data_IF_784976616036
#
_entry.id   IF_784976616036
#
_cell.length_a   1.000
_cell.length_b   1.000
_cell.length_c   1.000
_cell.angle_alpha   90.00
_cell.angle_beta   90.00
_cell.angle_gamma   90.00
#
_symmetry.space_group_name_H-M   'P 1'
#
loop_
_entity.id
_entity.type
_entity.pdbx_description
1 polymer ?
#
# COMPACT_ATOMS: atom_id res chain seq x y z
N UNK A 1 -16.23 -12.83 16.67
CA UNK A 1 -15.46 -11.92 16.78
C UNK A 1 -16.63 -10.21 15.99
N UNK A 2 -16.67 -9.42 16.82
CA UNK A 2 -17.75 -8.26 15.93
C UNK A 2 -16.83 -7.84 14.37
N UNK A 3 -17.48 -7.44 13.34
CA UNK A 3 -17.39 -6.99 12.37
C UNK A 3 -16.75 -5.61 12.09
N UNK A 4 -15.99 -4.61 12.52
CA UNK A 4 -16.16 -2.86 12.17
C UNK A 4 -15.97 -2.40 11.09
N UNK A 5 -16.95 -1.69 10.66
CA UNK A 5 -16.63 -1.43 9.41
C UNK A 5 -16.08 0.28 9.49
N UNK A 6 -14.15 -0.11 8.58
CA UNK A 6 -14.12 1.25 8.33
C UNK A 6 -14.60 2.18 7.33
N UNK A 7 -13.77 3.15 7.90
CA UNK A 7 -14.61 4.77 7.14
C UNK A 7 -13.10 5.10 6.21
N UNK A 8 -12.37 4.46 6.18
CA UNK A 8 -10.75 5.67 5.52
C UNK A 8 -10.83 5.35 4.09
N UNK A 9 -11.83 4.48 3.51
CA UNK A 9 -11.79 4.70 2.11
C UNK A 9 -12.16 5.57 1.22
N UNK A 10 -11.67 6.22 0.15
CA UNK A 10 -11.96 7.22 -0.74
C UNK A 10 -13.37 6.39 -1.59
N UNK A 11 -12.55 5.56 -2.04
CA UNK A 11 -13.17 4.52 -2.99
C UNK A 11 -14.05 2.98 -3.19
N UNK A 12 -13.33 2.98 -1.74
CA UNK A 12 -13.78 1.30 -1.15
C UNK A 12 -14.39 1.26 -0.32
N UNK A 13 -15.87 0.74 -0.62
CA UNK A 13 -16.99 0.34 -0.13
C UNK A 13 -16.74 -0.82 0.67
N UNK A 14 -17.30 -1.13 1.88
CA UNK A 14 -17.16 -2.71 2.51
C UNK A 14 -16.16 -3.06 3.41
N UNK A 15 -14.99 -2.27 3.07
CA UNK A 15 -13.85 -2.72 4.29
C UNK A 15 -13.88 -2.95 5.63
N UNK A 16 -14.28 -3.78 6.20
CA UNK A 16 -14.28 -4.06 7.42
C UNK A 16 -13.32 -4.81 8.00
N UNK A 17 -12.91 -4.59 9.65
CA UNK A 17 -11.74 -5.03 10.56
C UNK A 17 -12.66 -6.16 11.45
N UNK A 18 -11.77 -7.50 11.55
CA UNK A 18 -12.16 -8.33 12.37
C UNK A 18 -10.67 -8.68 12.97
N UNK A 19 -10.63 -8.76 14.30
CA UNK A 19 -9.65 -8.62 15.02
C UNK A 19 -8.55 -8.22 14.55
N UNK A 20 -7.04 -8.81 14.12
CA UNK A 20 -6.23 -8.83 13.51
C UNK A 20 -6.32 -8.63 11.77
N UNK A 21 -7.28 -8.57 11.54
CA UNK A 21 -7.33 -8.61 9.86
C UNK A 21 -8.35 -7.41 9.19
N UNK A 22 -8.21 -7.58 7.50
CA UNK A 22 -8.96 -6.40 7.25
C UNK A 22 -9.29 -7.50 5.93
N UNK A 23 -10.34 -7.07 5.54
CA UNK A 23 -11.34 -8.17 4.77
C UNK A 23 -11.79 -6.53 3.59
N UNK A 24 -11.94 -6.62 2.51
CA UNK A 24 -12.26 -6.17 1.57
C UNK A 24 -12.89 -6.54 0.23
N UNK A 25 -13.75 -5.99 -0.25
CA UNK A 25 -14.39 -6.95 -1.82
C UNK A 25 -12.96 -6.91 -2.86
N UNK A 26 -13.30 -8.41 -3.28
CA UNK A 26 -11.59 -8.52 -4.39
C UNK A 26 -12.21 -7.91 -5.65
N UNK A 27 -11.73 -7.24 -6.40
CA UNK A 27 -12.04 -6.56 -7.24
C UNK A 27 -10.27 -7.09 -8.42
N UNK A 28 -10.76 -6.77 -9.94
CA UNK A 28 -9.99 -7.05 -11.11
C UNK A 28 -8.58 -6.77 -10.48
N UNK A 29 -8.57 -5.47 -10.62
CA UNK A 29 -7.32 -5.12 -9.97
C UNK A 29 -6.16 -5.95 -8.61
N UNK A 30 -7.13 -6.00 -7.75
CA UNK A 30 -6.68 -6.59 -7.05
C UNK A 30 -5.75 -8.11 -7.26
N UNK A 31 -5.94 -8.93 -8.41
CA UNK A 31 -4.90 -9.84 -8.86
C UNK A 31 -3.49 -9.79 -9.03
N UNK A 32 -3.54 -8.40 -9.78
CA UNK A 32 -1.70 -7.50 -9.53
C UNK A 32 -1.42 -7.13 -7.97
N UNK A 33 -2.36 -6.71 -7.70
CA UNK A 33 -1.97 -5.70 -6.24
C UNK A 33 -1.64 -6.93 -5.35
N UNK A 34 -2.44 -7.69 -5.18
CA UNK A 34 -1.89 -9.07 -4.49
C UNK A 34 -0.94 -10.21 -4.72
N UNK A 35 -0.86 -9.98 -6.16
CA UNK A 35 1.01 -10.60 -6.49
C UNK A 35 2.24 -9.93 -6.14
N UNK A 36 2.53 -8.41 -6.49
CA UNK A 36 3.06 -7.61 -5.75
C UNK A 36 3.33 -7.41 -4.11
N UNK A 37 2.03 -8.11 -3.55
CA UNK A 37 2.25 -7.70 -2.29
C UNK A 37 2.55 -8.85 -1.47
N UNK A 38 2.38 -10.25 -2.02
CA UNK A 38 3.14 -11.76 -2.28
C UNK A 38 4.55 -11.39 -2.22
N UNK A 39 5.26 -11.03 -3.58
CA UNK A 39 6.27 -10.74 -3.71
C UNK A 39 7.04 -9.75 -2.70
N UNK A 40 6.66 -8.26 -2.27
CA UNK A 40 7.30 -7.40 -1.72
C UNK A 40 7.33 -8.20 -0.16
N UNK A 41 6.47 -9.47 0.58
CA UNK A 41 6.53 -9.89 1.35
C UNK A 41 7.68 -11.08 1.98
N UNK A 42 7.78 -11.96 0.34
CA UNK A 42 9.05 -12.67 0.25
C UNK A 42 10.29 -12.06 0.07
N UNK A 43 10.56 -11.01 0.12
CA UNK A 43 11.78 -9.85 -0.04
C UNK A 43 11.78 -9.25 1.62
N UNK A 44 11.31 -9.86 2.41
CA UNK A 44 10.64 -8.91 4.02
C UNK A 44 10.70 -7.08 3.31
N UNK A 45 10.15 -6.68 2.43
CA UNK A 45 10.41 -5.09 2.41
C UNK A 45 9.04 -4.81 3.66
N UNK A 46 9.14 -4.46 4.55
CA UNK A 46 8.87 -3.72 5.76
C UNK A 46 7.24 -3.06 5.37
N UNK A 47 7.03 -2.05 4.63
CA UNK A 47 6.32 -1.32 4.10
C UNK A 47 5.17 -1.62 3.07
N UNK A 48 5.21 -2.86 2.99
CA UNK A 48 3.93 -3.59 1.96
C UNK A 48 2.81 -4.06 2.87
N UNK A 49 1.78 -4.04 2.68
CA UNK A 49 0.16 -4.58 3.34
C UNK A 49 0.44 -6.01 3.20
N UNK A 50 0.41 -6.85 4.68
CA UNK A 50 0.56 -8.21 4.43
C UNK A 50 -1.09 -8.84 3.71
N UNK A 51 -0.92 -9.63 2.35
CA UNK A 51 -1.88 -10.15 2.07
C UNK A 51 -2.11 -11.96 2.35
N UNK A 52 -3.62 -11.77 3.29
CA UNK A 52 -3.39 -13.49 4.02
C UNK A 52 -4.45 -14.34 2.79
N UNK A 53 -4.48 -13.68 1.79
CA UNK A 53 -5.30 -14.92 0.97
C UNK A 53 -7.37 -14.06 0.59
N UNK A 54 -8.02 -15.52 0.27
CA UNK A 54 -9.65 -14.89 0.54
C UNK A 54 -9.87 -15.58 0.80
N UNK A 55 -11.03 -15.00 1.92
CA UNK A 55 -12.26 -15.69 2.64
C UNK A 55 -12.93 -16.49 1.83
N UNK A 56 -14.07 -17.06 2.73
CA UNK A 56 -15.28 -18.19 2.27
C UNK A 56 -16.20 -17.38 1.11
N UNK A 57 -15.94 -15.95 1.23
CA UNK A 57 -17.11 -14.76 0.58
C UNK A 57 -16.18 -14.39 -0.81
N UNK A 58 -15.14 -14.66 -0.72
CA UNK A 58 -14.29 -14.61 -1.40
C UNK A 58 -13.67 -12.92 -1.63
N UNK A 59 -13.92 -12.19 -0.38
CA UNK A 59 -13.45 -11.04 -0.13
C UNK A 59 -11.61 -11.27 0.38
N UNK A 60 -10.96 -10.14 -0.39
CA UNK A 60 -9.38 -10.44 -0.08
C UNK A 60 -9.14 -10.10 1.54
N UNK A 61 -8.35 -10.77 2.18
CA UNK A 61 -8.06 -10.72 3.46
C UNK A 61 -6.74 -10.11 3.50
N UNK A 62 -6.17 -9.05 4.73
CA UNK A 62 -5.03 -8.46 5.26
C UNK A 62 -4.90 -8.51 6.29
N UNK A 63 -3.45 -8.39 6.91
CA UNK A 63 -3.15 -8.44 8.20
C UNK A 63 -3.39 -6.44 8.06
N UNK A 64 -3.96 -6.45 10.16
CA UNK A 64 -4.30 -4.85 9.88
C UNK A 64 -3.04 -4.58 10.38
N UNK A 65 -2.83 -3.04 10.14
CA UNK A 65 -1.32 -2.26 10.61
C UNK A 65 -1.89 -1.32 11.65
N UNK A 66 -1.34 -1.46 12.72
CA UNK A 66 -1.43 -0.41 13.96
C UNK A 66 -0.99 0.53 13.73
N UNK A 67 -1.31 2.09 13.46
CA UNK A 67 -1.00 2.98 13.32
C UNK A 67 -1.94 3.95 13.34
N UNK A 68 -1.60 5.37 12.62
CA UNK A 68 -2.20 6.54 12.07
C UNK A 68 -2.02 7.06 11.14
N UNK A 69 -3.54 7.05 9.52
CA UNK A 69 -3.63 7.57 8.51
C UNK A 69 -4.07 8.76 8.62
N UNK A 70 -3.15 10.07 8.18
CA UNK A 70 -3.98 11.24 7.57
C UNK A 70 -4.89 11.14 6.65
N UNK A 71 -5.97 12.20 7.01
CA UNK A 71 -7.14 12.19 6.56
C UNK A 71 -7.13 12.92 5.17
N UNK A 72 -6.08 14.15 5.15
CA UNK A 72 -5.63 14.91 4.06
C UNK A 72 -4.35 14.64 3.58
N UNK A 73 -4.05 15.25 2.40
CA UNK A 73 -2.57 15.74 1.92
C UNK A 73 -2.19 16.87 2.70
N UNK A 74 -1.05 17.07 3.13
CA UNK A 74 -0.39 18.34 3.54
C UNK A 74 0.50 17.89 4.61
N UNK A 75 0.97 19.01 5.05
CA UNK A 75 1.78 19.25 6.47
C UNK A 75 3.09 18.08 6.68
N UNK A 76 3.34 17.31 5.38
CA UNK A 76 4.30 16.56 4.92
C UNK A 76 5.84 17.07 5.52
N UNK A 77 6.48 16.53 6.56
CA UNK A 77 7.82 17.28 6.80
C UNK A 77 8.82 16.71 5.88
N UNK A 78 9.90 17.34 5.92
CA UNK A 78 11.03 17.03 4.80
C UNK A 78 11.46 15.60 5.60
N UNK A 79 11.79 15.07 6.97
CA UNK A 79 12.06 14.10 7.09
C UNK A 79 10.81 12.92 6.82
N UNK A 80 9.79 13.01 6.97
CA UNK A 80 8.65 12.42 6.40
C UNK A 80 8.70 12.21 4.36
N UNK A 81 9.23 13.18 4.04
CA UNK A 81 9.28 13.37 2.78
C UNK A 81 11.01 12.40 2.34
N UNK A 82 11.69 12.84 3.02
CA UNK A 82 13.13 11.63 3.08
C UNK A 82 12.78 9.94 2.98
N UNK A 83 12.15 9.64 4.23
CA UNK A 83 11.62 8.47 4.14
C UNK A 83 10.94 7.59 3.17
N UNK A 84 9.70 8.52 2.38
CA UNK A 84 8.95 8.42 1.46
C UNK A 84 10.13 7.89 0.02
N UNK A 85 10.71 8.97 -0.34
CA UNK A 85 11.82 8.79 -0.88
C UNK A 85 12.89 7.60 -0.97
N UNK A 86 13.82 7.06 0.55
CA UNK A 86 14.04 6.17 0.92
C UNK A 86 13.15 4.46 0.81
N UNK A 87 11.93 4.53 0.83
CA UNK A 87 10.66 3.59 0.55
C UNK A 87 10.36 3.69 -1.04
N UNK A 88 10.24 4.29 -1.68
CA UNK A 88 10.24 3.93 -3.22
C UNK A 88 11.48 3.44 -3.59
N UNK A 89 12.67 4.10 -3.56
CA UNK A 89 13.96 3.69 -3.80
C UNK A 89 14.34 2.04 -3.63
N UNK A 90 13.83 1.56 -2.75
CA UNK A 90 14.00 0.04 -1.92
C UNK A 90 12.98 -0.38 -3.27
N UNK A 91 11.75 -0.11 -2.95
CA UNK A 91 10.70 -0.98 -3.66
C UNK A 91 10.95 -1.00 -5.05
N UNK A 92 11.23 0.15 -5.75
CA UNK A 92 12.20 -0.15 -7.05
C UNK A 92 12.65 -0.92 -7.34
N UNK A 93 13.91 -0.66 -6.39
CA UNK A 93 15.05 -1.56 -6.53
C UNK A 93 14.61 -3.25 -6.45
N UNK A 94 13.70 -3.48 -5.54
CA UNK A 94 12.95 -4.61 -5.41
C UNK A 94 12.64 -5.30 -6.55
N UNK A 95 11.62 -4.65 -7.27
CA UNK A 95 10.69 -5.14 -8.28
C UNK A 95 11.19 -4.92 -9.28
N UNK A 96 12.15 -4.12 -9.85
CA UNK A 96 13.02 -3.82 -11.28
C UNK A 96 12.98 -5.69 -11.93
N UNK A 97 13.65 -6.39 -10.73
CA UNK A 97 14.28 -7.73 -11.35
C UNK A 97 12.56 -8.20 -11.50
N UNK A 98 11.45 -8.32 -11.40
CA UNK A 98 10.38 -9.18 -11.56
C UNK A 98 9.59 -8.15 -12.90
N UNK A 99 10.15 -6.98 -13.45
CA UNK A 99 9.16 -6.30 -13.99
C UNK A 99 9.81 -6.05 -15.55
N UNK A 100 9.03 -5.81 -17.03
CA UNK A 100 10.01 -5.53 -18.43
C UNK A 100 11.08 -5.12 -17.64
N UNK A 101 12.13 -4.90 -18.65
CA UNK A 101 12.55 -4.68 -18.97
C UNK A 101 12.91 -2.94 -19.01
N UNK A 102 13.80 -2.70 -18.25
CA UNK A 102 13.47 -0.70 -17.87
C UNK A 102 12.44 -0.11 -16.92
N UNK A 103 11.91 -1.37 -16.50
CA UNK A 103 10.46 -1.02 -15.86
C UNK A 103 10.55 -1.19 -14.16
N UNK A 104 9.84 -0.48 -13.30
CA UNK A 104 9.51 -1.28 -11.81
C UNK A 104 8.05 -0.83 -11.64
N UNK A 105 7.87 -1.59 -10.41
CA UNK A 105 6.47 -1.66 -10.06
C UNK A 105 6.06 -0.11 -9.60
N UNK A 106 5.06 0.40 -9.77
CA UNK A 106 4.94 1.75 -9.10
C UNK A 106 3.70 1.47 -8.27
N UNK A 107 3.38 2.42 -7.22
CA UNK A 107 2.49 2.36 -6.54
C UNK A 107 1.38 2.96 -7.16
N UNK A 108 1.44 4.20 -8.15
CA UNK A 108 0.68 5.18 -8.47
C UNK A 108 -0.33 5.99 -7.85
N UNK A 109 -0.48 5.57 -6.75
CA UNK A 109 -1.30 6.51 -5.84
C UNK A 109 -0.70 6.15 -3.96
N UNK A 110 1.20 6.45 -3.82
CA UNK A 110 2.17 6.53 -2.99
C UNK A 110 1.74 8.36 -2.42
N UNK A 111 1.04 8.02 -1.27
CA UNK A 111 0.55 9.49 -1.13
C UNK A 111 0.19 9.20 1.14
N UNK A 112 0.45 10.17 1.47
CA UNK A 112 0.08 10.11 3.07
C UNK A 112 -1.18 9.65 3.97
N UNK A 113 -2.35 9.95 2.80
CA UNK A 113 -3.47 9.33 2.85
C UNK A 113 -3.06 7.67 3.11
N UNK A 114 -2.73 7.65 2.13
CA UNK A 114 -2.21 5.38 1.62
C UNK A 114 -1.46 5.17 2.36
N UNK A 115 -0.91 6.05 3.80
CA UNK A 115 0.55 5.52 4.39
C UNK A 115 0.14 5.19 5.81
N UNK A 116 0.31 4.34 6.55
CA UNK A 116 -0.16 4.22 8.11
C UNK A 116 1.54 4.81 8.73
N UNK A 117 1.24 5.46 9.56
CA UNK A 117 2.14 5.85 10.22
C UNK A 117 1.87 5.72 11.69
N UNK A 118 3.48 5.42 12.76
CA UNK A 118 3.66 5.37 13.61
C UNK A 118 4.88 6.00 14.15
N UNK A 119 4.67 6.88 15.16
CA UNK A 119 5.91 8.10 15.59
C UNK A 119 6.02 8.83 14.46
N UNK A 120 5.17 9.66 13.59
CA UNK A 120 5.31 10.35 12.79
C UNK A 120 6.46 9.48 11.62
N UNK A 121 6.50 8.00 11.69
CA UNK A 121 7.36 7.73 10.75
C UNK A 121 6.03 6.60 10.01
N UNK A 122 6.58 6.56 8.48
CA UNK A 122 5.70 5.38 7.62
C UNK A 122 6.29 4.15 8.47
N UNK A 123 4.82 3.14 8.30
CA UNK A 123 5.36 1.60 8.79
C UNK A 123 4.61 0.67 8.05
N UNK A 124 3.77 1.43 7.03
CA UNK A 124 2.57 0.61 6.48
C UNK A 124 2.15 1.38 5.15
N UNK A 125 1.77 1.04 3.62
CA UNK A 125 1.57 1.43 2.65
C UNK A 125 0.42 0.50 2.42
N UNK A 126 -0.54 1.20 1.79
CA UNK A 126 -2.04 0.33 1.73
C UNK A 126 -2.80 1.15 0.11
N UNK A 127 -3.72 0.29 -0.16
CA UNK A 127 -4.42 0.96 -1.32
C UNK A 127 -3.45 0.45 -2.39
N UNK A 128 -2.92 -0.97 -2.44
CA UNK A 128 -2.01 -0.82 -3.96
C UNK A 128 -3.09 -1.37 -5.64
N UNK A 129 -3.74 -1.01 -5.50
CA UNK A 129 -5.10 -1.33 -6.26
C UNK A 129 -4.46 -0.51 -7.99
N UNK A 130 -4.07 0.75 -7.86
CA UNK A 130 -3.49 1.34 -8.93
C UNK A 130 -2.01 0.71 -9.27
N UNK A 131 -1.53 -0.24 -8.78
CA UNK A 131 0.20 -0.85 -8.76
C UNK A 131 0.23 -1.10 -10.24
N UNK A 132 1.08 -0.62 -11.27
CA UNK A 132 1.47 -1.34 -11.90
C UNK A 132 2.93 -1.44 -12.48
N UNK A 133 3.24 -1.72 -13.89
CA UNK A 133 4.63 -1.38 -14.28
C UNK A 133 5.35 -0.02 -14.77
N UNK A 134 5.62 0.89 -14.25
CA UNK A 134 6.05 2.20 -14.58
C UNK A 134 7.52 2.23 -14.30
N UNK A 135 7.80 3.67 -15.00
CA UNK A 135 9.04 4.50 -14.89
C UNK A 135 9.16 4.98 -13.41
N UNK A 136 10.30 4.74 -12.73
CA UNK A 136 10.69 5.00 -11.34
C UNK A 136 10.29 6.48 -11.53
N UNK A 137 10.13 7.38 -12.23
CA UNK A 137 9.91 8.64 -12.30
C UNK A 137 8.70 8.86 -11.00
N UNK A 138 7.64 8.01 -11.96
CA UNK A 138 6.17 8.31 -11.60
C UNK A 138 5.88 8.44 -10.30
N UNK A 139 6.01 7.09 -9.18
CA UNK A 139 5.87 7.41 -8.29
C UNK A 139 6.93 8.81 -7.60
N UNK A 140 8.03 9.14 -8.06
CA UNK A 140 9.10 10.16 -7.72
C UNK A 140 7.89 11.62 -7.84
N UNK A 141 7.89 11.65 -9.20
CA UNK A 141 6.81 13.09 -9.63
C UNK A 141 5.39 13.08 -8.47
N UNK A 142 4.60 11.70 -8.37
CA UNK A 142 3.54 12.05 -7.54
C UNK A 142 3.58 12.18 -6.26
N UNK A 143 4.77 12.05 -5.25
CA UNK A 143 5.00 12.35 -4.56
C UNK A 143 5.45 13.82 -4.33
N UNK A 144 6.08 14.37 -5.02
CA UNK A 144 6.69 15.64 -5.12
C UNK A 144 5.59 16.47 -5.38
N UNK A 145 4.32 15.96 -6.62
CA UNK A 145 3.68 16.97 -6.24
C UNK A 145 2.50 17.39 -5.59
N UNK A 146 2.28 16.38 -4.21
CA UNK A 146 1.45 16.12 -3.34
C UNK A 146 1.91 17.46 -1.88
#
# INVERSE_FOLDING_TARGET
MQEIQLKGGRTTFGVVRIGNKLYRPHKQESNFANSVLKFLETQNFPYSQKYLGRDEKGRDMFEFIDGSVPIEIGDTTPSQLNDFMQIIKQMHDLTEKISPQGKVICHNDLSPCNTVFRNNHPVGIIDWDSAAYGERWEDLTYILWL
#
